data_IF_743149502472
#
_entry.id   IF_743149502472
#
_cell.length_a   1.000
_cell.length_b   1.000
_cell.length_c   1.000
_cell.angle_alpha   90.00
_cell.angle_beta   90.00
_cell.angle_gamma   90.00
#
_symmetry.space_group_name_H-M   'P 1'
#
loop_
_entity.id
_entity.type
_entity.pdbx_description
1 polymer ?
#
# COMPACT_ATOMS: atom_id res chain seq x y z
N UNK A 1 -15.94 -6.62 1.09
CA UNK A 1 -16.35 -5.60 1.61
C UNK A 1 -17.58 -5.06 0.62
N UNK A 2 -18.25 -4.24 1.40
CA UNK A 2 -19.17 -3.57 0.84
C UNK A 2 -18.72 -2.29 -0.62
N UNK A 3 -19.63 -2.20 -1.47
CA UNK A 3 -19.11 -0.90 -2.60
C UNK A 3 -18.90 -0.29 -1.32
N UNK A 4 -19.73 0.80 -0.50
CA UNK A 4 -19.27 1.52 0.15
C UNK A 4 -17.83 2.10 0.75
N UNK A 5 -17.61 0.56 1.36
CA UNK A 5 -16.17 0.68 2.20
C UNK A 5 -15.11 -0.11 1.07
N UNK A 6 -15.75 0.09 -0.15
CA UNK A 6 -14.67 0.04 -1.18
C UNK A 6 -14.35 1.33 -1.52
N UNK A 7 -15.31 2.54 -1.99
CA UNK A 7 -15.40 3.83 -2.19
C UNK A 7 -14.58 4.70 -1.51
N UNK A 8 -14.54 4.50 -0.35
CA UNK A 8 -14.44 4.75 1.05
C UNK A 8 -12.57 4.50 0.95
N UNK A 9 -12.37 3.46 0.73
CA UNK A 9 -10.75 2.45 0.71
C UNK A 9 -9.47 2.65 -0.76
N UNK A 10 -10.62 2.95 -1.78
CA UNK A 10 -10.20 3.01 -3.01
C UNK A 10 -11.01 3.87 -3.77
N UNK A 11 -10.08 4.61 -4.90
CA UNK A 11 -10.24 5.72 -5.96
C UNK A 11 -10.03 5.11 -7.20
N UNK A 12 -9.89 3.36 -7.03
CA UNK A 12 -9.51 2.73 -8.76
C UNK A 12 -9.94 1.36 -8.47
N UNK A 13 -10.45 1.27 -9.04
CA UNK A 13 -10.03 -0.51 -9.55
C UNK A 13 -9.79 -0.86 -10.41
N UNK A 14 -8.91 -1.83 -10.89
CA UNK A 14 -8.48 -2.27 -12.21
C UNK A 14 -8.98 -3.85 -12.41
N UNK A 15 -9.64 -4.27 -13.65
CA UNK A 15 -9.56 -5.49 -13.98
C UNK A 15 -8.99 -5.86 -15.07
N UNK A 16 -7.97 -7.26 -14.43
CA UNK A 16 -7.82 -8.01 -15.87
C UNK A 16 -8.15 -9.15 -15.82
N UNK A 17 -8.33 -9.91 -17.11
CA UNK A 17 -8.69 -11.28 -17.67
C UNK A 17 -7.43 -11.60 -18.44
N UNK A 18 -7.09 -12.65 -17.98
CA UNK A 18 -5.75 -13.52 -18.60
C UNK A 18 -6.13 -14.82 -18.71
N UNK A 19 -6.03 -14.83 -20.42
CA UNK A 19 -6.58 -16.73 -21.22
C UNK A 19 -5.10 -16.76 -21.71
N UNK A 20 -4.62 -17.88 -21.19
CA UNK A 20 -3.23 -18.69 -22.10
C UNK A 20 -2.34 -17.94 -21.65
N UNK A 21 -2.24 -17.51 -20.40
CA UNK A 21 -0.98 -16.14 -19.81
C UNK A 21 -1.04 -15.21 -20.41
N UNK A 22 -1.77 -14.63 -21.71
CA UNK A 22 -1.82 -13.09 -21.95
C UNK A 22 -3.01 -12.30 -21.74
N UNK A 23 -3.09 -11.22 -21.51
CA UNK A 23 -4.00 -10.19 -20.84
C UNK A 23 -5.53 -10.00 -22.15
N UNK A 24 -6.43 -10.49 -22.31
CA UNK A 24 -7.30 -10.49 -23.01
C UNK A 24 -8.28 -9.81 -22.81
N UNK A 25 -8.74 -8.85 -21.62
CA UNK A 25 -9.60 -8.18 -21.30
C UNK A 25 -8.84 -6.84 -20.27
N UNK A 26 -9.53 -5.77 -20.25
CA UNK A 26 -8.46 -5.03 -19.26
C UNK A 26 -10.03 -3.36 -19.04
N UNK A 27 -10.13 -3.34 -17.87
CA UNK A 27 -11.07 -2.23 -17.45
C UNK A 27 -10.23 -1.42 -16.49
N UNK A 28 -10.41 -0.25 -16.11
CA UNK A 28 -10.58 0.20 -14.75
C UNK A 28 -11.61 1.15 -14.94
N UNK A 29 -11.91 1.25 -13.21
CA UNK A 29 -13.08 2.21 -13.14
C UNK A 29 -12.57 3.30 -12.19
N UNK A 30 -13.19 4.58 -11.71
CA UNK A 30 -13.08 5.26 -11.06
C UNK A 30 -13.86 5.45 -9.81
N UNK A 31 -13.92 5.80 -8.69
CA UNK A 31 -14.80 5.86 -7.80
C UNK A 31 -15.85 7.22 -8.18
N UNK A 32 -16.87 6.94 -7.52
CA UNK A 32 -18.20 7.97 -8.09
C UNK A 32 -18.83 7.99 -9.64
N UNK A 33 -17.88 6.45 -10.48
CA UNK A 33 -18.88 6.42 -11.83
C UNK A 33 -20.03 5.19 -11.10
N UNK A 34 -21.04 5.18 -11.33
CA UNK A 34 -22.11 4.45 -11.30
C UNK A 34 -21.51 2.70 -11.66
N UNK A 35 -20.94 2.85 -12.64
CA UNK A 35 -20.29 1.18 -12.59
C UNK A 35 -19.51 0.67 -11.36
N UNK A 36 -18.82 2.09 -10.66
CA UNK A 36 -17.63 1.49 -9.91
C UNK A 36 -18.00 0.21 -8.99
N UNK A 37 -17.09 -0.82 -8.50
CA UNK A 37 -17.26 -2.60 -7.87
C UNK A 37 -18.87 -2.83 -9.10
N UNK A 38 -19.03 -2.85 -10.01
CA UNK A 38 -19.73 -3.69 -10.91
C UNK A 38 -18.84 -3.98 -12.32
N UNK A 39 -18.50 -5.22 -12.42
CA UNK A 39 -17.95 -5.47 -13.80
C UNK A 39 -18.27 -6.34 -14.58
N UNK A 40 -18.77 -5.66 -16.03
CA UNK A 40 -19.54 -6.55 -16.72
C UNK A 40 -18.40 -7.17 -17.77
N UNK A 41 -18.26 -8.16 -18.05
CA UNK A 41 -17.32 -8.72 -19.35
C UNK A 41 -18.20 -10.24 -19.82
N UNK A 42 -17.94 -10.18 -20.92
CA UNK A 42 -17.91 -11.15 -21.52
C UNK A 42 -17.28 -12.37 -21.86
N UNK A 43 -17.36 -13.52 -21.14
CA UNK A 43 -16.87 -14.12 -21.04
C UNK A 43 -16.35 -15.35 -21.82
N UNK A 44 -15.75 -16.07 -22.76
CA UNK A 44 -15.27 -16.88 -23.85
C UNK A 44 -14.92 -17.97 -22.97
N UNK A 45 -16.13 -19.33 -23.23
CA UNK A 45 -16.06 -20.77 -22.85
C UNK A 45 -13.90 -20.99 -22.43
N UNK A 46 -14.03 -21.97 -21.52
CA UNK A 46 -12.73 -22.09 -21.05
C UNK A 46 -12.08 -21.54 -20.38
N UNK A 47 -10.90 -21.92 -19.64
CA UNK A 47 -9.75 -21.67 -18.59
C UNK A 47 -9.60 -20.17 -18.63
N UNK A 48 -9.89 -19.35 -17.62
CA UNK A 48 -9.62 -17.63 -17.11
C UNK A 48 -8.84 -17.52 -15.99
N UNK A 49 -7.79 -16.58 -15.78
CA UNK A 49 -7.70 -15.83 -14.28
C UNK A 49 -7.95 -14.80 -14.60
N UNK A 50 -8.45 -13.76 -13.59
CA UNK A 50 -9.35 -12.73 -13.67
C UNK A 50 -8.73 -11.98 -12.21
N UNK A 51 -8.32 -10.91 -12.13
CA UNK A 51 -7.60 -9.91 -11.20
C UNK A 51 -8.46 -8.77 -11.11
N UNK A 52 -8.54 -8.62 -9.72
CA UNK A 52 -8.85 -7.79 -9.48
C UNK A 52 -8.61 -6.53 -8.23
N UNK A 53 -7.73 -5.58 -8.51
CA UNK A 53 -6.79 -4.85 -7.60
C UNK A 53 -7.44 -3.09 -7.54
N UNK A 54 -8.02 -2.62 -5.78
CA UNK A 54 -8.51 -1.58 -5.63
C UNK A 54 -7.03 -0.96 -5.08
N UNK A 55 -7.24 0.27 -5.35
CA UNK A 55 -6.15 1.12 -4.88
C UNK A 55 -6.44 2.64 -5.14
N UNK A 56 -5.14 3.67 -4.79
CA UNK A 56 -5.11 5.04 -5.32
C UNK A 56 -4.39 5.80 -6.02
N UNK A 57 -3.06 4.50 -7.15
CA UNK A 57 -2.07 5.37 -7.33
C UNK A 57 -2.77 4.73 -8.83
N UNK A 58 -1.61 4.73 -9.81
CA UNK A 58 -1.51 3.72 -10.87
C UNK A 58 -0.80 2.73 -10.80
N UNK A 59 -1.84 1.46 -11.55
CA UNK A 59 -1.02 0.63 -11.94
C UNK A 59 0.11 0.87 -12.99
N UNK A 60 1.58 0.89 -13.39
CA UNK A 60 2.04 1.57 -14.11
C UNK A 60 2.31 0.17 -15.85
N UNK A 61 1.79 -0.88 -15.23
CA UNK A 61 1.96 -2.17 -15.80
C UNK A 61 1.48 -3.36 -14.83
N UNK A 62 1.40 -4.53 -15.99
CA UNK A 62 0.19 -5.62 -15.02
C UNK A 62 1.07 -6.99 -16.34
N UNK A 63 1.53 -7.78 -15.63
CA UNK A 63 2.20 -9.42 -16.78
C UNK A 63 2.20 -9.88 -16.12
N UNK A 64 2.16 -11.55 -16.25
CA UNK A 64 1.86 -12.73 -15.56
C UNK A 64 1.27 -12.40 -14.05
N UNK A 65 0.15 -11.99 -13.40
CA UNK A 65 -0.71 -11.30 -12.34
C UNK A 65 0.50 -11.07 -11.33
N UNK A 66 1.28 -9.93 -11.81
CA UNK A 66 2.26 -8.69 -11.20
C UNK A 66 2.04 -7.69 -11.67
N UNK A 67 1.44 -6.33 -10.59
CA UNK A 67 0.72 -5.25 -10.57
C UNK A 67 2.15 -4.52 -10.38
N UNK A 68 2.95 -3.82 -10.93
CA UNK A 68 3.64 -2.66 -11.05
C UNK A 68 3.17 -1.21 -10.57
N UNK A 69 3.59 -0.54 -9.56
CA UNK A 69 3.09 0.68 -9.19
C UNK A 69 3.74 1.70 -9.30
N UNK A 70 3.54 3.10 -9.75
CA UNK A 70 4.13 4.08 -9.66
C UNK A 70 4.76 4.49 -8.08
N UNK A 71 3.56 4.34 -7.25
CA UNK A 71 3.63 4.44 -5.83
C UNK A 71 3.06 3.75 -4.89
N UNK A 72 3.11 2.94 -3.81
CA UNK A 72 2.36 1.96 -3.02
C UNK A 72 1.35 2.79 -2.14
N UNK A 73 -0.08 2.49 -2.39
CA UNK A 73 -1.11 2.96 -1.81
C UNK A 73 -1.35 2.06 -1.09
N UNK A 74 -2.76 2.21 0.00
CA UNK A 74 -3.98 1.16 0.49
C UNK A 74 -4.03 0.64 -1.03
N UNK A 75 -3.94 -0.59 -1.08
CA UNK A 75 -4.06 -1.60 -1.93
C UNK A 75 -4.39 -3.23 -1.25
N UNK A 76 -5.77 -3.30 -2.47
CA UNK A 76 -6.55 -4.42 -1.72
C UNK A 76 -6.81 -5.31 -3.38
N UNK A 77 -6.52 -6.32 -3.14
CA UNK A 77 -6.72 -7.35 -4.48
C UNK A 77 -7.40 -8.57 -4.25
N UNK A 78 -7.77 -9.47 -5.38
CA UNK A 78 -7.96 -10.87 -5.62
C UNK A 78 -7.27 -11.13 -7.13
N UNK A 79 -7.56 -12.57 -6.78
CA UNK A 79 -6.98 -13.18 -8.14
C UNK A 79 -8.15 -14.85 -7.84
N UNK A 80 -9.14 -14.92 -9.10
CA UNK A 80 -10.29 -15.71 -9.35
C UNK A 80 -9.68 -16.75 -10.81
N UNK A 81 -9.25 -17.94 -10.34
CA UNK A 81 -9.27 -19.29 -11.32
C UNK A 81 -10.87 -19.54 -11.98
N UNK A 82 -11.28 -19.30 -13.39
CA UNK A 82 -12.76 -19.56 -13.75
C UNK A 82 -12.38 -20.16 -14.95
N UNK A 83 -13.14 -21.26 -14.71
CA UNK A 83 -13.84 -22.29 -15.68
C UNK A 83 -14.94 -21.92 -16.26
N UNK A 84 -15.04 -21.26 -17.71
CA UNK A 84 -16.11 -21.29 -17.81
C UNK A 84 -17.05 -21.69 -18.86
N UNK A 85 -18.06 -22.53 -18.49
CA UNK A 85 -19.37 -23.20 -19.22
C UNK A 85 -20.25 -22.84 -19.43
N UNK A 86 -21.34 -24.04 -19.48
CA UNK A 86 -22.78 -23.69 -20.05
C UNK A 86 -23.72 -23.64 -18.95
N UNK A 87 -23.21 -24.16 -17.73
CA UNK A 87 -23.06 -23.97 -16.36
C UNK A 87 -22.73 -22.85 -15.31
N UNK A 88 -21.43 -22.43 -16.23
CA UNK A 88 -21.26 -21.04 -15.07
C UNK A 88 -22.24 -20.42 -14.63
N UNK A 89 -21.90 -19.85 -13.58
CA UNK A 89 -22.68 -18.72 -13.00
C UNK A 89 -22.10 -17.23 -13.55
N UNK A 90 -23.23 -16.75 -13.67
CA UNK A 90 -23.40 -14.96 -14.27
C UNK A 90 -23.03 -14.12 -13.47
N UNK A 91 -22.74 -14.41 -12.28
CA UNK A 91 -22.63 -13.48 -11.29
C UNK A 91 -21.79 -14.21 -10.27
N UNK A 92 -20.25 -13.81 -10.09
CA UNK A 92 -19.32 -13.94 -9.31
C UNK A 92 -19.42 -12.95 -7.92
N UNK A 93 -19.01 -13.53 -6.75
CA UNK A 93 -19.22 -12.27 -5.76
C UNK A 93 -17.63 -12.42 -5.76
N UNK A 94 -17.32 -11.15 -5.45
CA UNK A 94 -15.38 -10.94 -5.07
C UNK A 94 -15.85 -10.20 -3.83
N UNK A 95 -14.35 -10.74 -2.92
CA UNK A 95 -14.20 -9.85 -2.23
C UNK A 95 -12.60 -9.40 -2.13
N UNK A 96 -12.33 -8.49 -2.21
CA UNK A 96 -10.97 -8.01 -2.18
C UNK A 96 -10.31 -7.86 -0.92
N UNK A 97 -8.96 -8.34 -0.66
CA UNK A 97 -8.27 -8.55 0.35
C UNK A 97 -7.50 -8.02 0.65
N UNK A 98 -6.90 -6.74 2.12
CA UNK A 98 -5.32 -5.90 1.44
C UNK A 98 -4.21 -6.65 1.74
N UNK A 99 -3.79 -6.12 0.35
CA UNK A 99 -2.45 -6.52 0.21
C UNK A 99 -0.94 -5.98 1.01
N UNK A 100 -1.56 -4.70 1.75
CA UNK A 100 -0.44 -3.74 2.17
C UNK A 100 0.21 -4.01 3.74
N UNK A 101 0.99 -3.62 3.76
CA UNK A 101 1.75 -3.35 5.27
C UNK A 101 1.86 -1.53 5.14
N UNK A 102 1.05 -1.43 6.17
CA UNK A 102 1.39 0.39 6.21
C UNK A 102 2.46 0.57 7.29
N UNK A 103 3.56 1.71 7.45
CA UNK A 103 4.52 1.94 8.03
C UNK A 103 3.75 3.67 8.56
N UNK A 104 3.90 3.86 9.65
CA UNK A 104 3.93 5.30 10.29
C UNK A 104 4.88 5.78 11.21
N UNK A 105 5.34 6.65 11.05
CA UNK A 105 6.38 7.31 11.90
C UNK A 105 5.75 8.91 12.59
N UNK A 106 5.28 8.75 13.94
CA UNK A 106 4.51 9.79 14.86
C UNK A 106 6.15 10.57 15.59
N UNK A 107 6.04 11.62 14.82
CA UNK A 107 6.76 12.70 15.45
C UNK A 107 5.93 13.61 16.65
N UNK A 108 6.80 12.95 18.09
CA UNK A 108 5.65 13.70 19.13
C UNK A 108 6.52 15.13 19.28
N UNK A 109 7.54 15.73 18.73
CA UNK A 109 7.96 17.03 18.56
C UNK A 109 7.56 17.92 17.61
N UNK A 110 7.73 19.19 17.68
CA UNK A 110 7.45 20.02 17.08
C UNK A 110 8.09 19.95 15.47
N UNK A 111 7.27 20.06 14.56
CA UNK A 111 8.06 20.39 12.92
C UNK A 111 8.65 20.86 13.01
N UNK A 112 9.71 21.61 12.42
CA UNK A 112 10.64 22.71 12.49
C UNK A 112 9.61 23.66 11.60
N UNK A 113 10.16 24.97 11.48
CA UNK A 113 9.00 26.06 10.85
C UNK A 113 9.73 25.99 9.15
N UNK A 114 10.97 25.13 8.86
CA UNK A 114 11.76 25.59 7.62
C UNK A 114 11.65 24.22 6.73
N UNK A 115 10.86 23.05 7.89
CA UNK A 115 10.98 21.77 7.02
C UNK A 115 9.53 21.99 5.77
N UNK A 116 10.17 21.21 5.00
CA UNK A 116 9.18 21.17 3.80
C UNK A 116 9.11 19.51 3.12
N UNK A 117 10.12 18.53 3.18
CA UNK A 117 9.72 17.15 3.23
C UNK A 117 10.09 16.26 4.05
N UNK A 118 9.38 15.39 3.97
CA UNK A 118 9.78 14.05 4.40
C UNK A 118 9.70 13.09 3.67
N UNK A 119 10.48 11.85 3.54
CA UNK A 119 11.45 11.41 2.73
C UNK A 119 11.32 9.89 3.80
N UNK A 120 10.54 9.04 3.07
CA UNK A 120 10.82 6.89 3.56
C UNK A 120 11.82 6.70 2.36
N UNK A 121 12.96 5.88 2.94
CA UNK A 121 13.64 5.09 1.89
C UNK A 121 13.49 3.34 2.80
N UNK A 122 12.47 2.52 1.86
CA UNK A 122 12.16 1.34 2.18
C UNK A 122 13.08 0.06 1.39
N UNK A 123 13.73 -0.62 2.27
CA UNK A 123 14.59 -1.74 1.72
C UNK A 123 13.89 -3.02 2.48
N UNK A 124 14.07 -3.99 1.81
CA UNK A 124 13.62 -5.45 2.51
C UNK A 124 12.07 -5.45 1.97
N UNK A 125 11.53 -4.55 0.68
CA UNK A 125 9.99 -4.96 0.76
C UNK A 125 9.72 -4.54 -0.82
N UNK A 126 8.40 -4.44 -1.98
CA UNK A 126 8.45 -4.52 -3.22
C UNK A 126 7.33 -2.89 -3.14
N UNK A 127 7.29 -2.51 -4.24
CA UNK A 127 6.34 -1.80 -4.61
C UNK A 127 5.42 -2.38 -5.80
N UNK A 128 6.07 -3.68 -6.23
CA UNK A 128 4.77 -4.91 -6.97
C UNK A 128 4.68 -5.38 -6.18
N UNK A 129 3.25 -5.82 -6.54
CA UNK A 129 2.51 -6.75 -6.27
C UNK A 129 2.30 -8.27 -7.49
N UNK A 130 2.74 -9.03 -6.76
CA UNK A 130 1.78 -10.67 -6.89
C UNK A 130 0.80 -10.78 -6.18
N UNK A 131 -0.57 -10.58 -7.20
CA UNK A 131 -1.83 -10.56 -7.09
C UNK A 131 -2.22 -12.17 -6.62
N UNK A 132 -1.68 -13.17 -7.39
CA UNK A 132 -1.76 -14.81 -6.98
C UNK A 132 -1.59 -15.07 -5.13
N UNK A 133 -0.55 -14.29 -5.16
CA UNK A 133 0.18 -14.55 -3.63
C UNK A 133 -0.19 -13.46 -2.36
N UNK A 134 -1.14 -11.96 -3.04
CA UNK A 134 -0.96 -11.01 -2.03
C UNK A 134 -0.05 -10.13 -1.78
N UNK A 135 1.43 -11.02 -2.06
CA UNK A 135 2.64 -10.36 -1.67
C UNK A 135 3.78 -9.50 -2.71
N UNK A 136 4.43 -9.57 -2.39
CA UNK A 136 5.78 -8.61 -3.14
C UNK A 136 6.51 -9.76 -3.95
N UNK A 137 6.90 -9.04 -5.29
CA UNK A 137 7.52 -10.15 -5.83
C UNK A 137 8.58 -10.26 -5.95
N UNK A 138 9.83 -9.08 -5.66
CA UNK A 138 11.40 -9.24 -5.27
C UNK A 138 11.52 -8.03 -4.66
N UNK A 139 12.42 -8.32 -3.60
CA UNK A 139 12.94 -6.78 -2.53
C UNK A 139 13.95 -5.90 -4.14
N UNK A 140 13.11 -4.55 -3.72
CA UNK A 140 13.74 -3.43 -4.43
C UNK A 140 13.38 -1.93 -3.37
N UNK A 141 14.06 -1.36 -3.60
CA UNK A 141 14.48 0.03 -2.69
C UNK A 141 12.96 0.49 -3.19
N UNK A 142 11.78 0.91 -2.05
CA UNK A 142 11.18 1.78 -2.51
C UNK A 142 11.10 3.39 -1.67
N UNK A 143 11.28 4.51 -2.19
CA UNK A 143 11.04 5.82 -2.19
C UNK A 143 9.75 6.53 -1.68
N UNK A 144 9.55 7.11 -0.96
CA UNK A 144 8.44 7.49 -0.55
C UNK A 144 8.59 9.06 0.01
N UNK A 145 8.21 10.35 -1.01
CA UNK A 145 8.51 11.43 -0.44
C UNK A 145 6.66 12.20 -0.15
N UNK A 146 6.70 12.62 0.72
CA UNK A 146 5.64 13.64 1.68
C UNK A 146 5.61 15.02 1.42
N UNK A 147 4.99 15.94 0.94
CA UNK A 147 4.98 17.63 1.01
C UNK A 147 4.93 17.38 2.52
N UNK A 148 5.15 18.32 3.48
CA UNK A 148 4.29 18.93 4.28
C UNK A 148 3.91 20.32 4.36
N UNK A 149 2.24 20.01 4.89
CA UNK A 149 1.28 21.67 4.62
C UNK A 149 2.42 22.56 5.56
N UNK A 150 2.14 23.54 5.22
CA UNK A 150 2.50 24.83 6.10
C UNK A 150 1.67 25.19 7.10
N UNK A 151 0.66 24.56 7.17
CA UNK A 151 -0.27 24.78 8.22
C UNK A 151 -0.04 23.42 9.44
N UNK A 152 0.89 22.59 8.89
CA UNK A 152 1.28 21.59 10.15
C UNK A 152 2.69 22.13 10.37
N UNK A 153 3.53 22.67 10.10
CA UNK A 153 4.58 23.48 10.97
C UNK A 153 4.60 24.12 12.50
N UNK A 154 5.50 23.54 13.49
CA UNK A 154 5.12 23.89 14.43
C UNK A 154 4.25 23.07 15.43
N UNK A 155 3.58 21.86 14.64
CA UNK A 155 2.54 21.39 15.30
C UNK A 155 3.25 19.83 16.09
N UNK A 156 2.83 19.67 16.96
CA UNK A 156 3.17 18.00 17.80
C UNK A 156 2.01 16.67 17.05
N UNK A 157 2.85 15.50 17.41
CA UNK A 157 2.29 14.73 17.09
C UNK A 157 1.83 14.41 15.85
N UNK A 158 2.55 15.11 15.00
CA UNK A 158 2.42 14.40 13.45
C UNK A 158 2.81 13.45 12.55
N UNK A 159 2.09 12.52 12.25
CA UNK A 159 1.94 11.39 11.68
C UNK A 159 2.52 11.31 10.27
N UNK A 160 3.22 10.74 9.89
CA UNK A 160 3.92 10.50 8.56
C UNK A 160 3.79 8.99 8.06
N UNK A 161 3.09 8.93 6.72
CA UNK A 161 2.73 7.26 6.76
C UNK A 161 3.25 6.39 5.26
N UNK A 162 4.02 5.17 5.19
CA UNK A 162 3.93 4.87 3.66
C UNK A 162 3.46 3.64 3.54
N UNK A 163 3.76 2.78 2.67
CA UNK A 163 2.71 1.35 2.37
C UNK A 163 3.89 0.67 1.66
N UNK A 164 3.72 -0.50 1.82
CA UNK A 164 4.55 -1.23 1.17
C UNK A 164 4.08 -2.89 0.65
N UNK A 165 4.69 -3.40 -0.26
CA UNK A 165 4.08 -4.75 -0.40
C UNK A 165 5.42 -5.57 0.40
N UNK A 166 5.08 -6.47 1.25
CA UNK A 166 5.87 -7.65 1.80
C UNK A 166 6.49 -8.81 1.15
N UNK A 167 7.64 -9.07 1.52
CA UNK A 167 7.90 -10.64 0.90
C UNK A 167 7.13 -11.37 1.41
N UNK A 168 6.95 -11.62 2.47
CA UNK A 168 6.61 -12.92 3.24
C UNK A 168 4.97 -12.32 4.49
N UNK A 169 4.02 -12.92 4.66
CA UNK A 169 2.93 -11.92 5.36
C UNK A 169 3.67 -11.41 6.50
N UNK A 170 4.88 -11.76 7.28
CA UNK A 170 5.57 -11.08 8.23
C UNK A 170 6.96 -10.70 7.65
N UNK A 171 7.40 -10.00 7.59
CA UNK A 171 8.82 -9.26 7.54
C UNK A 171 9.41 -8.25 8.19
N UNK A 172 10.97 -8.33 8.62
CA UNK A 172 11.72 -7.10 8.56
C UNK A 172 12.48 -6.19 7.72
N UNK A 173 12.17 -4.88 7.63
CA UNK A 173 12.39 -3.91 7.36
C UNK A 173 13.41 -3.35 7.55
N UNK A 174 14.14 -2.51 6.83
CA UNK A 174 15.37 -1.17 6.85
C UNK A 174 14.37 -0.05 6.67
N UNK A 175 14.43 1.15 7.29
CA UNK A 175 13.38 2.30 6.81
C UNK A 175 14.57 3.23 7.04
N UNK A 176 14.93 4.47 6.04
CA UNK A 176 15.89 5.79 6.51
C UNK A 176 14.62 6.73 6.27
N UNK A 177 14.36 7.28 7.45
CA UNK A 177 13.67 8.42 7.20
C UNK A 177 14.51 9.89 7.22
N UNK A 178 14.17 10.85 6.21
CA UNK A 178 15.08 12.02 6.02
C UNK A 178 14.18 13.13 5.75
N UNK A 179 14.59 13.85 6.78
CA UNK A 179 13.62 15.32 6.47
C UNK A 179 14.66 16.48 6.07
N UNK A 180 13.54 17.15 5.12
CA UNK A 180 14.28 18.48 4.40
C UNK A 180 13.62 19.71 4.13
N UNK A 181 14.38 20.60 3.92
CA UNK A 181 13.90 22.06 3.72
C UNK A 181 13.82 22.13 2.38
N UNK A 182 13.31 23.71 2.00
CA UNK A 182 12.62 23.81 0.55
C UNK A 182 13.34 23.86 -0.30
N UNK A 183 14.93 24.47 0.18
CA UNK A 183 15.85 24.45 -0.77
C UNK A 183 16.68 22.74 -0.54
N UNK A 184 15.86 22.03 0.07
CA UNK A 184 16.67 20.29 -0.23
C UNK A 184 17.63 19.82 0.46
N UNK A 185 17.98 20.83 1.67
CA UNK A 185 19.05 20.58 2.72
C UNK A 185 18.13 19.35 3.98
N UNK A 186 19.15 18.70 4.47
CA UNK A 186 18.76 17.97 5.20
C UNK A 186 18.97 18.49 6.32
N UNK A 187 17.46 18.39 7.28
CA UNK A 187 16.96 19.18 8.80
C UNK A 187 17.56 17.22 9.46
N UNK A 188 17.36 16.57 9.29
CA UNK A 188 17.29 15.55 10.19
C UNK A 188 17.44 14.08 9.08
N UNK A 189 17.72 12.71 9.56
CA UNK A 189 18.13 11.88 9.56
C UNK A 189 17.72 10.80 10.20
N UNK A 190 17.18 9.61 10.09
CA UNK A 190 17.55 8.48 11.22
C UNK A 190 17.05 7.09 10.26
N UNK A 191 17.94 6.18 10.64
CA UNK A 191 17.89 4.88 9.77
C UNK A 191 16.97 3.89 11.43
N UNK A 192 15.87 3.29 10.62
CA UNK A 192 15.69 2.40 11.24
C UNK A 192 15.46 0.63 11.28
N UNK A 193 16.70 0.32 11.67
CA UNK A 193 16.33 -1.22 11.17
C UNK A 193 15.84 -2.74 11.98
N UNK A 194 15.55 -3.72 11.00
CA UNK A 194 14.86 -4.59 12.06
C UNK A 194 13.24 -3.85 12.20
N UNK A 195 12.46 -3.24 11.69
CA UNK A 195 11.15 -2.52 11.66
C UNK A 195 10.45 -3.93 11.50
N UNK A 196 9.59 -4.50 12.64
CA UNK A 196 8.63 -5.45 12.16
C UNK A 196 7.78 -5.17 11.51
N UNK A 197 7.13 -5.53 10.18
CA UNK A 197 5.68 -5.02 9.86
C UNK A 197 5.24 -7.04 9.41
N UNK A 198 4.03 -6.58 9.20
CA UNK A 198 2.89 -7.50 8.53
C UNK A 198 1.64 -6.67 8.00
N UNK A 199 1.06 -7.96 6.72
CA UNK A 199 0.39 -7.65 5.67
C UNK A 199 -0.59 -7.33 6.94
N UNK A 200 -1.27 -6.43 6.29
CA UNK A 200 -2.60 -5.71 6.45
C UNK A 200 -3.03 -4.99 8.06
N UNK A 201 -1.69 -4.75 8.43
CA UNK A 201 -1.16 -3.96 9.70
C UNK A 201 -0.37 -2.79 10.10
N UNK A 202 -0.17 -2.07 11.12
CA UNK A 202 0.19 -0.93 10.66
C UNK A 202 1.44 -1.16 12.00
N UNK A 203 2.65 -0.68 11.50
CA UNK A 203 3.88 -0.59 12.37
C UNK A 203 3.80 0.60 12.76
N UNK A 204 4.15 1.27 14.20
CA UNK A 204 4.10 2.36 14.32
C UNK A 204 5.30 2.72 14.69
N UNK A 205 6.11 3.80 14.35
CA UNK A 205 7.55 4.17 15.26
C UNK A 205 6.95 5.86 15.71
N UNK A 206 7.09 6.10 16.93
CA UNK A 206 6.75 7.06 17.58
C UNK A 206 8.01 7.20 18.74
N UNK A 207 8.47 8.92 18.45
CA UNK A 207 9.73 9.46 19.39
C UNK A 207 9.64 10.68 18.86
N UNK A 208 10.87 11.25 19.41
CA UNK A 208 11.14 12.65 18.74
C UNK A 208 11.84 12.30 18.00
N UNK A 209 12.04 13.25 16.62
CA UNK A 209 12.43 13.27 15.08
C UNK A 209 13.17 14.48 15.27
N UNK A 210 13.06 15.26 15.98
CA UNK A 210 13.67 17.10 14.98
C UNK A 210 14.39 17.50 16.50
N UNK A 211 14.11 16.51 17.96
CA UNK A 211 14.78 17.24 19.01
C UNK A 211 16.17 16.47 19.23
N UNK A 212 16.93 17.45 20.65
CA UNK A 212 18.05 17.32 20.89
C UNK A 212 18.26 15.68 21.46
N UNK A 213 17.11 15.18 21.49
CA UNK A 213 17.43 13.76 22.77
C UNK A 213 16.48 12.88 21.53
N UNK A 214 17.13 11.58 21.17
CA UNK A 214 16.23 11.14 20.41
C UNK A 214 15.95 9.96 21.09
N UNK A 215 14.47 8.96 21.29
CA UNK A 215 14.07 8.10 22.03
C UNK A 215 12.52 7.36 20.91
N UNK A 216 12.70 6.25 20.60
CA UNK A 216 11.71 6.07 19.69
C UNK A 216 11.58 4.74 20.21
N UNK A 217 9.43 4.54 20.89
CA UNK A 217 9.23 3.14 20.91
C UNK A 217 8.45 2.92 19.82
N UNK A 218 9.02 1.50 19.32
CA UNK A 218 8.13 1.04 18.05
C UNK A 218 6.40 -0.31 18.88
N UNK A 219 5.58 0.23 17.98
CA UNK A 219 4.47 -0.52 18.45
C UNK A 219 3.83 -1.22 17.23
N UNK A 220 3.48 -2.08 17.07
CA UNK A 220 1.86 -2.49 15.98
C UNK A 220 0.72 -2.42 16.34
N UNK A 221 0.00 -1.51 15.55
CA UNK A 221 -1.34 -1.12 15.65
C UNK A 221 -2.17 -1.84 15.01
N UNK A 222 -3.36 -2.66 15.38
CA UNK A 222 -4.26 -3.97 14.83
C UNK A 222 -6.21 -2.86 14.42
N UNK A 223 -6.09 -1.76 14.35
CA UNK A 223 -7.10 -1.42 13.30
C UNK A 223 -7.54 -1.57 12.47
N UNK A 224 -6.19 -2.40 11.62
CA UNK A 224 -6.56 -3.09 10.76
C UNK A 224 -7.46 -4.77 10.73
N UNK A 225 -6.63 -5.57 11.29
CA UNK A 225 -6.64 -6.57 11.89
C UNK A 225 -6.47 -7.43 12.93
N UNK A 226 -5.92 -6.52 13.86
CA UNK A 226 -5.52 -7.22 15.02
C UNK A 226 -4.37 -6.17 15.99
N UNK A 227 -3.65 -6.01 17.19
CA UNK A 227 -2.84 -5.57 18.03
C UNK A 227 -1.71 -6.87 17.95
N UNK A 228 -0.63 -6.31 17.76
CA UNK A 228 0.46 -6.41 18.35
C UNK A 228 1.60 -5.73 18.96
N UNK A 229 1.53 -5.34 20.21
CA UNK A 229 2.34 -4.41 21.18
C UNK A 229 3.84 -4.85 21.67
N UNK A 230 4.83 -4.13 21.32
CA UNK A 230 6.27 -4.12 21.53
C UNK A 230 6.70 -3.61 22.50
N UNK A 231 6.60 -3.34 24.05
CA UNK A 231 7.33 -2.14 24.96
C UNK A 231 8.97 -3.14 24.85
N UNK A 232 9.80 -1.66 25.05
CA UNK A 232 10.94 -2.01 25.22
C UNK A 232 11.37 -1.10 26.28
#
# INVERSE_FOLDING_TARGET
MTRAALEDACSVLDYFRVTDGEVTSFLTQKSGEASFCTIADEIPYGAHKLYFIGHKSEVTDFENGVASFDKVTDTFSYALSLEVNANTESVQPIELIRNVAKLELVAVDALPDNLATVEFTITGADKNLDVDTGLGETENTQVKTIQVPETNLGKTNCTFAAYTFLLEEESSIAVDFTAKDKDGNIIVSHTFENVEMQTNFISRITGKVFGDQFGFSITASTEWAGEIDYEF
#
